data_IF_490683357873
#
_entry.id   IF_490683357873
#
_cell.length_a   1.000
_cell.length_b   1.000
_cell.length_c   1.000
_cell.angle_alpha   90.00
_cell.angle_beta   90.00
_cell.angle_gamma   90.00
#
_symmetry.space_group_name_H-M   'P 1'
#
loop_
_entity.id
_entity.type
_entity.pdbx_description
1 polymer ?
#
# COMPACT_ATOMS: atom_id res chain seq x y z
N UNK A 1 -7.72 62.70 -18.28
CA UNK A 1 -8.38 61.00 -18.09
C UNK A 1 -7.87 60.01 -17.01
N UNK A 2 -8.87 59.37 -17.12
CA UNK A 2 -8.98 59.34 -15.47
C UNK A 2 -8.43 57.94 -14.76
N UNK A 3 -7.57 57.94 -13.97
CA UNK A 3 -6.65 56.98 -13.18
C UNK A 3 -7.37 56.88 -12.30
N UNK A 4 -8.55 56.92 -11.88
CA UNK A 4 -9.42 55.90 -10.72
C UNK A 4 -10.62 55.02 -11.56
N UNK A 5 -10.31 54.92 -12.79
CA UNK A 5 -11.03 53.89 -13.75
C UNK A 5 -10.41 52.19 -13.78
N UNK A 6 -8.81 52.79 -13.67
CA UNK A 6 -7.84 51.15 -14.01
C UNK A 6 -7.81 50.09 -12.64
N UNK A 7 -7.84 51.16 -11.83
CA UNK A 7 -8.10 50.27 -10.42
C UNK A 7 -9.28 49.88 -9.77
N UNK A 8 -10.36 50.17 -10.45
CA UNK A 8 -11.44 49.23 -10.31
C UNK A 8 -11.60 47.97 -11.19
N UNK A 9 -11.53 47.81 -12.60
CA UNK A 9 -10.99 47.11 -13.29
C UNK A 9 -10.38 46.12 -13.09
N UNK A 10 -9.44 46.18 -12.54
CA UNK A 10 -7.84 45.17 -12.04
C UNK A 10 -8.46 44.69 -10.90
N UNK A 11 -9.32 44.77 -9.48
CA UNK A 11 -9.82 44.44 -8.57
C UNK A 11 -11.14 43.54 -8.99
N UNK A 12 -12.07 43.56 -9.91
CA UNK A 12 -13.22 42.89 -10.16
C UNK A 12 -12.51 42.22 -11.25
N UNK A 13 -11.57 42.07 -11.80
CA UNK A 13 -10.51 40.62 -12.54
C UNK A 13 -10.29 39.66 -11.42
N UNK A 14 -9.31 40.63 -10.41
CA UNK A 14 -8.77 38.94 -9.32
C UNK A 14 -9.71 38.83 -8.62
N UNK A 15 -11.31 39.43 -8.17
CA UNK A 15 -12.31 38.89 -7.87
C UNK A 15 -12.92 37.88 -8.68
N UNK A 16 -12.58 37.65 -10.14
CA UNK A 16 -13.62 36.89 -10.97
C UNK A 16 -12.10 35.86 -11.15
N UNK A 17 -11.13 35.34 -10.68
CA UNK A 17 -10.12 34.55 -10.82
C UNK A 17 -10.25 33.72 -9.27
N UNK A 18 -11.52 33.79 -8.82
CA UNK A 18 -12.03 32.68 -7.65
C UNK A 18 -13.33 32.45 -7.81
N UNK A 19 -13.42 32.09 -9.56
CA UNK A 19 -14.37 31.30 -9.65
C UNK A 19 -14.53 29.63 -10.07
N UNK A 20 -14.90 28.75 -8.99
CA UNK A 20 -15.34 27.65 -9.20
C UNK A 20 -14.38 26.42 -10.03
N UNK A 21 -13.32 26.18 -9.03
CA UNK A 21 -13.34 24.96 -8.59
C UNK A 21 -13.11 24.90 -7.65
N UNK A 22 -14.11 24.57 -6.25
CA UNK A 22 -13.77 23.33 -5.39
C UNK A 22 -13.21 22.65 -5.93
N UNK A 23 -11.74 22.58 -6.15
CA UNK A 23 -11.17 21.49 -6.72
C UNK A 23 -11.66 20.03 -6.18
N UNK A 24 -12.98 19.41 -6.66
CA UNK A 24 -13.08 17.81 -6.46
C UNK A 24 -11.98 17.39 -6.62
N UNK A 25 -11.13 16.85 -5.71
CA UNK A 25 -10.07 15.92 -5.97
C UNK A 25 -10.75 14.54 -6.44
N UNK A 26 -10.86 13.96 -8.02
CA UNK A 26 -11.62 12.84 -7.78
C UNK A 26 -10.74 11.64 -7.48
N UNK A 27 -11.87 10.75 -6.14
CA UNK A 27 -10.60 9.83 -4.90
C UNK A 27 -9.97 8.89 -6.12
N UNK A 28 -8.86 8.63 -5.45
CA UNK A 28 -7.77 7.61 -6.16
C UNK A 28 -7.80 6.80 -5.38
N UNK A 29 -7.19 5.26 -6.10
CA UNK A 29 -6.80 4.20 -4.93
C UNK A 29 -5.87 4.53 -4.04
N UNK A 30 -5.32 4.15 -2.48
CA UNK A 30 -4.17 4.29 -1.97
C UNK A 30 -3.44 3.72 -2.88
N UNK A 31 -1.97 3.86 -2.25
CA UNK A 31 -1.11 2.61 -3.09
C UNK A 31 -0.15 1.96 -2.04
N UNK A 32 0.74 1.04 -2.08
CA UNK A 32 1.15 0.10 -1.01
C UNK A 32 2.35 -0.26 -1.53
N UNK A 33 3.40 -0.13 -0.53
CA UNK A 33 4.42 -0.62 -0.73
C UNK A 33 5.25 -1.61 -0.15
N UNK A 34 6.26 -2.43 -0.08
CA UNK A 34 7.16 -3.45 0.56
C UNK A 34 8.23 -2.51 1.32
N UNK A 35 7.85 -2.55 2.64
CA UNK A 35 9.24 -1.78 3.22
C UNK A 35 10.27 -2.61 3.33
N UNK A 36 9.88 -4.37 3.14
CA UNK A 36 11.38 -5.39 3.42
C UNK A 36 10.56 -6.39 1.95
N UNK A 37 12.16 -6.27 0.88
CA UNK A 37 11.84 -7.58 0.24
C UNK A 37 10.92 -9.10 1.05
N UNK A 38 10.95 -9.30 2.00
CA UNK A 38 10.53 -10.66 2.65
C UNK A 38 11.73 -11.79 2.23
N UNK A 39 11.38 -12.73 3.12
CA UNK A 39 12.02 -13.76 2.35
C UNK A 39 11.54 -14.00 0.70
N UNK A 40 12.32 -14.79 0.09
CA UNK A 40 12.39 -14.90 -1.64
C UNK A 40 12.62 -16.22 -1.87
N UNK A 41 12.05 -17.39 -2.38
CA UNK A 41 12.52 -18.87 -2.29
C UNK A 41 12.30 -19.62 -1.20
N UNK A 42 13.22 -20.45 -1.04
CA UNK A 42 13.50 -21.23 0.11
C UNK A 42 13.67 -20.60 1.22
N UNK A 43 12.75 -20.60 2.33
CA UNK A 43 13.29 -20.64 3.97
C UNK A 43 13.10 -21.79 4.94
N UNK A 44 13.82 -21.47 5.71
CA UNK A 44 13.55 -22.24 6.73
C UNK A 44 13.08 -21.52 8.35
N UNK A 45 12.85 -20.30 7.85
CA UNK A 45 12.23 -19.53 8.82
C UNK A 45 10.70 -20.16 9.01
N UNK A 46 10.42 -20.66 10.17
CA UNK A 46 9.09 -20.92 11.04
C UNK A 46 7.92 -19.76 11.36
N UNK A 47 8.44 -18.61 11.25
CA UNK A 47 7.81 -17.40 11.90
C UNK A 47 8.41 -16.66 10.74
N UNK A 48 7.47 -15.21 9.53
CA UNK A 48 8.18 -14.10 8.81
C UNK A 48 7.34 -13.08 8.83
N UNK A 49 7.86 -11.90 9.58
CA UNK A 49 7.48 -11.04 9.46
C UNK A 49 7.62 -10.11 8.10
N UNK A 50 6.63 -9.51 8.02
CA UNK A 50 5.90 -8.59 6.43
C UNK A 50 5.50 -7.58 7.05
N UNK A 51 6.27 -6.54 6.15
CA UNK A 51 6.47 -5.16 7.00
C UNK A 51 5.88 -4.44 5.63
N UNK A 52 4.73 -3.47 5.51
CA UNK A 52 4.52 -2.24 4.33
C UNK A 52 3.98 -0.89 4.90
N UNK A 53 4.02 -0.09 3.74
CA UNK A 53 3.79 1.36 3.86
C UNK A 53 2.33 1.35 3.23
N UNK A 54 1.78 2.03 3.26
CA UNK A 54 0.45 2.86 2.68
C UNK A 54 0.25 4.51 2.73
N UNK A 55 -0.30 4.88 1.30
CA UNK A 55 -0.39 6.38 1.55
C UNK A 55 -1.28 6.53 0.45
N UNK A 56 -1.86 7.71 0.80
CA UNK A 56 -3.49 7.85 -0.16
C UNK A 56 -3.05 9.62 -0.74
N UNK A 57 -3.12 9.63 -1.59
CA UNK A 57 -2.70 11.51 -2.45
C UNK A 57 -3.68 12.46 -1.79
N UNK A 58 -5.26 12.01 -1.96
CA UNK A 58 -6.31 12.67 -2.06
C UNK A 58 -7.11 12.20 -0.60
N UNK A 59 -6.53 11.26 0.44
CA UNK A 59 -7.04 11.06 1.06
C UNK A 59 -5.50 10.26 2.24
N UNK A 60 -6.58 9.51 2.92
CA UNK A 60 -5.73 8.76 3.81
C UNK A 60 -6.25 7.28 3.59
N UNK A 61 -5.41 6.16 3.96
CA UNK A 61 -5.28 4.54 4.11
C UNK A 61 -6.42 4.28 5.68
N UNK A 62 -7.61 3.88 5.51
CA UNK A 62 -8.60 3.55 6.63
C UNK A 62 -8.10 1.81 7.19
N UNK A 63 -7.95 1.25 6.23
CA UNK A 63 -7.49 0.01 6.49
C UNK A 63 -6.88 -0.80 5.58
N UNK A 64 -5.75 -1.53 6.16
CA UNK A 64 -5.27 -2.90 5.20
C UNK A 64 -6.10 -4.02 5.40
N UNK A 65 -6.15 -4.74 4.48
CA UNK A 65 -6.20 -6.17 4.71
C UNK A 65 -5.24 -7.44 4.16
N UNK A 66 -4.66 -8.43 4.78
CA UNK A 66 -4.34 -9.54 4.19
C UNK A 66 -5.14 -10.64 3.98
N UNK A 67 -4.39 -11.57 3.05
CA UNK A 67 -4.95 -13.16 3.06
C UNK A 67 -3.29 -13.62 2.81
N UNK A 68 -3.68 -14.73 3.04
CA UNK A 68 -2.39 -16.01 2.94
C UNK A 68 -3.21 -16.91 1.78
N UNK A 69 -1.79 -17.59 0.71
CA UNK A 69 -2.16 -18.63 -0.18
C UNK A 69 -3.75 -18.65 -0.80
N UNK A 70 -4.18 -17.36 -1.14
CA UNK A 70 -5.27 -17.19 -1.90
C UNK A 70 -6.74 -16.67 -1.22
N UNK A 71 -6.59 -17.19 0.20
CA UNK A 71 -7.28 -17.23 0.89
C UNK A 71 -7.93 -15.75 0.91
N UNK A 72 -9.31 -15.62 2.28
CA UNK A 72 -10.45 -14.79 2.11
C UNK A 72 -9.51 -13.46 2.62
N UNK A 73 -9.70 -12.82 2.22
CA UNK A 73 -9.02 -11.07 2.62
C UNK A 73 -9.63 -10.91 4.13
N UNK A 74 -8.72 -10.37 5.27
CA UNK A 74 -8.97 -10.55 6.50
C UNK A 74 -8.96 -8.94 6.58
N UNK A 75 -9.58 -8.18 7.57
CA UNK A 75 -9.34 -6.50 7.95
C UNK A 75 -8.50 -6.69 9.15
N UNK A 76 -7.56 -5.51 9.26
CA UNK A 76 -6.34 -6.15 9.79
C UNK A 76 -5.84 -4.63 10.36
N UNK A 77 -6.84 -2.82 10.73
CA UNK A 77 -6.71 -2.36 10.95
C UNK A 77 -5.68 -1.20 10.01
N UNK A 78 -5.16 -0.37 10.72
CA UNK A 78 -3.98 0.24 10.19
C UNK A 78 -2.49 0.02 10.55
N UNK A 79 -2.23 -1.32 10.76
CA UNK A 79 -0.84 -1.92 11.34
C UNK A 79 -0.14 -2.12 9.92
N UNK A 80 0.84 -1.93 10.21
CA UNK A 80 1.84 -2.09 8.61
C UNK A 80 2.46 -3.34 8.94
N UNK A 81 2.63 -4.15 9.89
CA UNK A 81 3.38 -5.31 10.20
C UNK A 81 2.38 -6.67 10.55
N UNK A 82 2.87 -7.38 10.21
CA UNK A 82 2.40 -8.96 10.37
C UNK A 82 3.31 -9.74 10.06
N UNK A 83 3.36 -10.87 11.44
CA UNK A 83 4.04 -12.31 11.64
C UNK A 83 3.17 -12.92 11.07
N UNK A 84 3.29 -13.95 10.49
CA UNK A 84 2.59 -14.81 10.07
C UNK A 84 3.58 -16.62 10.36
N UNK A 85 3.30 -17.29 11.43
CA UNK A 85 3.80 -18.82 11.87
C UNK A 85 2.74 -20.09 11.79
N UNK A 86 3.66 -21.08 11.42
CA UNK A 86 2.98 -22.20 11.49
C UNK A 86 2.00 -22.38 10.11
N UNK A 87 2.50 -22.13 9.10
CA UNK A 87 2.43 -22.53 7.77
C UNK A 87 3.58 -24.07 7.42
N UNK A 88 2.56 -24.44 6.83
CA UNK A 88 2.72 -25.81 6.18
C UNK A 88 4.30 -26.33 5.23
N UNK A 89 4.79 -27.21 5.43
CA UNK A 89 5.86 -27.55 4.33
C UNK A 89 5.18 -26.39 2.94
N UNK A 90 6.02 -26.50 1.47
CA UNK A 90 5.84 -25.91 0.17
C UNK A 90 5.39 -24.72 0.10
N UNK A 91 4.92 -24.23 -1.03
CA UNK A 91 4.69 -22.79 -1.49
C UNK A 91 4.24 -21.72 -0.87
N UNK A 92 4.04 -20.65 -0.85
CA UNK A 92 3.26 -20.10 -0.02
C UNK A 92 3.64 -18.39 -0.56
N UNK A 93 2.05 -17.92 -0.48
CA UNK A 93 1.53 -16.03 -0.63
C UNK A 93 0.97 -15.89 0.45
N UNK A 94 1.88 -14.75 0.99
CA UNK A 94 1.43 -13.48 1.72
C UNK A 94 0.72 -11.97 0.86
N UNK A 95 -0.61 -11.81 1.16
CA UNK A 95 -1.11 -10.15 0.11
C UNK A 95 -0.99 -9.58 1.11
N UNK A 96 -1.00 -8.34 0.71
CA UNK A 96 -1.51 -7.05 1.65
C UNK A 96 -2.29 -5.77 0.83
N UNK A 97 -3.73 -5.30 0.77
CA UNK A 97 -4.13 -4.40 0.41
C UNK A 97 -4.18 -3.23 0.86
N UNK A 98 -4.46 -1.99 1.02
CA UNK A 98 -4.82 -0.86 1.79
C UNK A 98 -6.27 -0.94 0.72
N UNK A 99 -7.20 0.12 2.04
CA UNK A 99 -8.65 0.77 1.50
C UNK A 99 -8.35 2.42 1.94
N UNK A 100 -8.83 3.01 0.83
CA UNK A 100 -8.90 4.38 1.54
C UNK A 100 -9.86 5.16 2.42
N UNK A 101 -10.30 6.46 2.93
CA UNK A 101 -10.97 6.85 3.86
C UNK A 101 -12.46 6.90 2.89
N UNK A 102 -12.90 7.02 1.46
CA UNK A 102 -13.45 6.64 0.61
C UNK A 102 -14.07 5.69 0.17
N UNK A 103 -13.67 4.39 0.30
CA UNK A 103 -13.88 3.07 -0.14
C UNK A 103 -13.21 2.07 -1.15
N UNK A 104 -12.24 3.30 -1.95
CA UNK A 104 -11.44 2.23 -3.11
C UNK A 104 -10.45 1.37 -2.56
N UNK A 105 -9.65 0.64 -2.96
CA UNK A 105 -8.71 -0.65 -2.83
C UNK A 105 -7.68 -0.60 -3.77
N UNK A 106 -5.80 -0.43 -3.41
CA UNK A 106 -5.43 -0.57 -3.77
C UNK A 106 -5.09 -2.15 -4.70
N UNK A 107 -4.35 -1.84 -5.65
CA UNK A 107 -3.82 -3.42 -5.89
C UNK A 107 -3.02 -3.80 -4.95
N UNK A 108 -3.35 -5.05 -4.63
CA UNK A 108 -2.37 -5.56 -3.98
C UNK A 108 -0.68 -5.71 -4.11
N UNK A 109 0.24 -6.08 -2.84
CA UNK A 109 1.09 -6.32 -3.12
C UNK A 109 1.69 -7.81 -2.39
N UNK A 110 2.21 -8.61 -2.87
CA UNK A 110 3.13 -9.62 -2.89
C UNK A 110 3.84 -10.16 -2.75
N UNK A 111 3.94 -11.12 -1.26
CA UNK A 111 5.07 -12.08 -0.82
C UNK A 111 4.80 -13.58 -1.19
N UNK A 112 6.30 -13.99 -1.99
CA UNK A 112 5.73 -15.50 -2.46
C UNK A 112 6.84 -15.91 -2.00
N UNK A 113 7.41 -16.96 -0.97
CA UNK A 113 8.42 -17.84 -0.25
C UNK A 113 7.97 -19.59 -0.38
N UNK A 114 8.58 -20.18 -0.33
CA UNK A 114 8.73 -21.26 -0.08
C UNK A 114 9.48 -22.18 1.13
N UNK A 115 8.64 -22.95 1.75
CA UNK A 115 9.05 -23.14 3.28
C UNK A 115 9.43 -24.55 3.14
N UNK A 116 10.39 -25.29 4.01
CA UNK A 116 11.24 -26.30 3.18
C UNK A 116 11.64 -26.80 4.97
N UNK A 117 11.55 -27.92 5.31
CA UNK A 117 12.16 -28.34 6.70
C UNK A 117 13.94 -29.13 6.48
N UNK A 118 14.00 -29.05 5.26
CA UNK A 118 15.51 -29.09 4.56
C UNK A 118 16.29 -28.15 4.36
N UNK A 119 17.66 -27.99 4.49
CA UNK A 119 18.49 -27.34 3.87
C UNK A 119 18.62 -27.86 2.59
N UNK A 120 18.86 -26.28 1.68
CA UNK A 120 18.93 -26.40 0.35
C UNK A 120 20.51 -27.58 0.25
N UNK A 121 20.07 -28.87 -0.66
CA UNK A 121 21.11 -29.69 -0.76
C UNK A 121 22.57 -28.81 -1.01
N UNK A 122 22.40 -27.84 -1.62
CA UNK A 122 24.05 -27.20 -2.22
C UNK A 122 25.10 -27.14 -1.04
N UNK A 123 24.46 -26.78 0.77
CA UNK A 123 25.66 -26.69 1.66
C UNK A 123 25.99 -27.92 2.06
N UNK A 124 25.73 -29.11 1.96
CA UNK A 124 26.31 -30.35 1.75
C UNK A 124 27.70 -31.27 0.96
N UNK A 125 27.87 -30.06 0.08
CA UNK A 125 28.70 -30.87 -1.17
C UNK A 125 30.16 -30.35 -0.55
N UNK A 126 30.11 -30.36 1.03
CA UNK A 126 32.30 -29.68 1.19
C UNK A 126 32.82 -30.30 2.06
N UNK A 127 32.50 -32.31 1.77
CA UNK A 127 33.58 -32.97 2.68
C UNK A 127 34.23 -33.73 1.45
#
# INVERSE_FOLDING_TARGET
>A
MNFRLFFLVLFLSIAMLVTTSCIFRNNQPPVIEKESSGPSGDTLDVCITFEWLGYDDDGYVSLYQYRTDGGQWIDYSTKTSYTWCGYQEGDHTFEVRAKDDKGLTSEPILWAFTFSYLNPIWETSSL
#
